data_IF_238660003165
#
_entry.id   IF_238660003165
#
_cell.length_a   1.000
_cell.length_b   1.000
_cell.length_c   1.000
_cell.angle_alpha   90.00
_cell.angle_beta   90.00
_cell.angle_gamma   90.00
#
_symmetry.space_group_name_H-M   'P 1'
#
loop_
_entity.id
_entity.type
_entity.pdbx_description
1 polymer ?
#
# COMPACT_ATOMS: atom_id res chain seq x y z
N UNK A 1 40.46 -17.99 -24.97
CA UNK A 1 39.09 -19.01 -24.09
C UNK A 1 39.49 -19.06 -22.99
N UNK A 2 40.38 -19.82 -21.86
CA UNK A 2 40.85 -19.72 -20.34
C UNK A 2 40.84 -18.64 -20.00
N UNK A 3 41.37 -17.54 -20.96
CA UNK A 3 41.63 -15.85 -19.70
C UNK A 3 40.09 -15.54 -19.62
N UNK A 4 39.39 -16.08 -20.52
CA UNK A 4 37.69 -15.08 -20.86
C UNK A 4 37.09 -15.90 -19.55
N UNK A 5 37.38 -16.88 -19.40
CA UNK A 5 36.30 -18.07 -18.72
C UNK A 5 36.66 -17.58 -17.10
N UNK A 6 38.18 -17.42 -17.23
CA UNK A 6 38.77 -16.83 -15.50
C UNK A 6 38.11 -15.62 -14.99
N UNK A 7 38.05 -15.05 -16.32
CA UNK A 7 37.29 -13.35 -16.15
C UNK A 7 35.93 -12.80 -15.78
N UNK A 8 35.13 -13.94 -16.81
CA UNK A 8 33.68 -14.25 -16.05
C UNK A 8 33.57 -15.15 -15.20
N UNK A 9 34.52 -16.13 -14.36
CA UNK A 9 34.24 -16.42 -13.37
C UNK A 9 34.27 -15.30 -11.76
N UNK A 10 35.52 -14.69 -12.03
CA UNK A 10 36.12 -13.48 -10.94
C UNK A 10 34.71 -12.47 -11.12
N UNK A 11 34.27 -12.07 -11.96
CA UNK A 11 32.68 -11.34 -12.01
C UNK A 11 32.42 -11.90 -11.26
N UNK A 12 31.73 -13.43 -11.68
CA UNK A 12 30.26 -13.84 -10.85
C UNK A 12 30.73 -13.86 -9.42
N UNK A 13 31.95 -14.49 -9.14
CA UNK A 13 32.34 -13.99 -7.64
C UNK A 13 32.06 -12.67 -7.30
N UNK A 14 32.76 -11.98 -7.74
CA UNK A 14 32.38 -10.29 -7.52
C UNK A 14 30.96 -10.14 -6.90
N UNK A 15 30.15 -10.38 -8.12
CA UNK A 15 28.57 -10.47 -8.37
C UNK A 15 28.11 -11.15 -6.72
N UNK A 16 28.55 -12.04 -6.51
CA UNK A 16 28.00 -12.94 -5.21
C UNK A 16 28.35 -12.33 -3.69
N UNK A 17 29.70 -11.62 -4.00
CA UNK A 17 30.15 -11.20 -2.66
C UNK A 17 29.54 -9.81 -2.46
N UNK A 18 28.87 -9.26 -3.33
CA UNK A 18 28.11 -7.82 -3.38
C UNK A 18 26.91 -8.62 -3.07
N UNK A 19 26.13 -9.11 -3.77
CA UNK A 19 24.66 -9.54 -3.40
C UNK A 19 24.63 -10.28 -1.77
N UNK A 20 25.31 -11.24 -1.44
CA UNK A 20 25.55 -11.80 -0.06
C UNK A 20 25.92 -10.32 0.75
N UNK A 21 26.89 -9.50 1.08
CA UNK A 21 26.86 -8.07 1.28
C UNK A 21 25.53 -7.49 1.22
N UNK A 22 25.09 -7.50 0.11
CA UNK A 22 23.97 -6.47 0.13
C UNK A 22 22.68 -7.03 0.84
N UNK A 23 22.49 -8.35 0.46
CA UNK A 23 21.45 -9.13 1.52
C UNK A 23 21.70 -8.59 3.20
N UNK A 24 22.98 -9.24 3.50
CA UNK A 24 23.11 -8.84 5.07
C UNK A 24 22.74 -7.59 5.85
N UNK A 25 23.32 -6.42 4.41
CA UNK A 25 22.79 -5.07 5.32
C UNK A 25 21.63 -4.94 4.40
N UNK A 26 20.14 -5.05 3.89
CA UNK A 26 18.74 -4.93 3.93
C UNK A 26 18.08 -5.90 5.29
N UNK A 27 19.10 -6.74 5.62
CA UNK A 27 18.73 -7.77 6.68
C UNK A 27 18.33 -6.70 8.02
N UNK A 28 20.19 -6.58 8.07
CA UNK A 28 20.08 -5.46 9.61
C UNK A 28 19.21 -4.15 9.28
N UNK A 29 19.16 -3.39 8.45
CA UNK A 29 18.21 -2.38 7.81
C UNK A 29 16.70 -2.69 8.29
N UNK A 30 16.52 -3.98 8.19
CA UNK A 30 14.67 -4.51 8.43
C UNK A 30 14.60 -4.43 9.54
N UNK A 31 15.62 -5.14 10.78
CA UNK A 31 15.30 -5.06 11.66
C UNK A 31 15.48 -3.83 12.83
N UNK A 32 16.19 -2.52 12.17
CA UNK A 32 16.08 -1.35 12.56
C UNK A 32 15.00 -0.73 12.39
N UNK A 33 14.69 -0.77 11.01
CA UNK A 33 13.00 -0.29 10.62
C UNK A 33 11.80 -0.97 11.66
N UNK A 34 12.25 -2.20 12.30
CA UNK A 34 11.31 -2.79 12.67
C UNK A 34 11.29 -2.02 14.21
N UNK A 35 11.81 -2.22 14.73
CA UNK A 35 12.79 -1.12 15.99
C UNK A 35 12.26 0.11 16.10
N UNK A 36 12.37 0.79 15.20
CA UNK A 36 11.82 2.01 14.31
C UNK A 36 10.35 2.63 14.48
N UNK A 37 9.60 1.32 14.09
CA UNK A 37 8.21 1.40 13.78
C UNK A 37 7.36 0.99 15.25
N UNK A 38 7.95 0.00 15.93
CA UNK A 38 7.54 -0.21 17.10
C UNK A 38 7.75 1.36 18.32
N UNK A 39 9.05 2.24 18.34
CA UNK A 39 8.96 2.38 18.71
C UNK A 39 7.93 3.96 18.68
N UNK A 40 7.81 4.15 17.02
CA UNK A 40 6.78 5.10 16.67
C UNK A 40 5.52 4.68 17.13
N UNK A 41 5.22 3.70 16.83
CA UNK A 41 3.57 2.58 17.68
C UNK A 41 3.27 3.25 19.20
N UNK A 42 4.53 3.07 19.78
CA UNK A 42 4.44 3.51 21.23
C UNK A 42 3.95 4.70 21.65
N UNK A 43 4.97 5.70 21.31
CA UNK A 43 4.93 7.25 21.05
C UNK A 43 3.67 7.77 20.75
N UNK A 44 2.89 7.40 19.37
CA UNK A 44 1.93 7.62 18.77
C UNK A 44 0.61 7.28 19.53
N UNK A 45 0.47 5.55 20.08
CA UNK A 45 -0.45 5.65 21.52
C UNK A 45 -0.59 6.72 22.54
N UNK A 46 1.05 6.90 23.23
CA UNK A 46 0.82 7.70 24.10
C UNK A 46 0.43 8.97 24.01
N UNK A 47 0.94 9.69 22.75
CA UNK A 47 0.04 10.88 22.58
C UNK A 47 -1.36 10.66 22.47
N UNK A 48 -1.69 9.82 22.39
CA UNK A 48 -3.16 9.53 22.44
C UNK A 48 -4.28 9.84 23.18
N UNK A 49 -3.16 8.76 24.40
CA UNK A 49 -3.94 8.37 25.51
C UNK A 49 -3.49 10.20 26.55
N UNK A 50 -2.56 10.76 26.37
CA UNK A 50 -2.79 11.78 26.63
C UNK A 50 -3.45 12.62 26.43
N UNK A 51 -4.20 12.57 24.90
CA UNK A 51 -4.74 13.97 24.41
C UNK A 51 -6.13 13.99 25.04
N UNK A 52 -6.82 11.88 25.39
CA UNK A 52 -8.22 11.59 26.05
C UNK A 52 -7.86 11.98 27.56
N UNK A 53 -6.61 12.06 28.18
CA UNK A 53 -6.77 12.39 29.47
C UNK A 53 -6.79 14.06 29.89
N UNK A 54 -6.64 14.21 29.03
CA UNK A 54 -6.68 16.23 29.15
C UNK A 54 -7.40 16.83 28.68
N UNK A 55 -8.79 15.92 27.85
CA UNK A 55 -9.87 16.50 27.46
C UNK A 55 -10.53 15.59 28.54
N UNK A 56 -10.66 14.79 29.04
CA UNK A 56 -11.32 14.46 30.23
C UNK A 56 -11.32 15.17 31.55
N UNK A 57 -10.11 15.54 31.89
CA UNK A 57 -9.69 16.39 32.80
C UNK A 57 -10.15 17.86 32.81
N UNK A 58 -11.45 17.97 33.22
CA UNK A 58 -12.14 19.60 33.81
C UNK A 58 -11.42 20.20 34.76
N UNK A 59 -10.62 19.68 35.50
CA UNK A 59 -9.56 20.66 36.67
C UNK A 59 -8.13 21.51 36.58
N UNK A 60 -7.89 21.32 35.39
CA UNK A 60 -6.99 21.87 34.72
C UNK A 60 -7.28 23.49 34.63
N UNK A 61 -6.22 24.50 34.77
CA UNK A 61 -5.77 25.47 34.12
C UNK A 61 -6.04 26.05 33.23
N UNK A 62 -6.78 26.66 32.04
CA UNK A 62 -6.87 26.74 31.06
C UNK A 62 -6.27 27.47 30.06
N UNK A 63 -5.25 28.06 30.55
CA UNK A 63 -3.79 28.14 30.39
C UNK A 63 -2.35 27.89 30.31
N UNK A 64 -2.84 26.23 30.95
CA UNK A 64 -1.77 25.15 30.80
C UNK A 64 -2.33 24.49 29.83
N UNK A 65 -4.03 24.17 29.83
CA UNK A 65 -4.58 23.19 28.85
C UNK A 65 -3.84 23.21 27.42
N UNK A 66 -4.07 24.83 27.47
CA UNK A 66 -4.13 25.40 26.09
C UNK A 66 -2.86 25.17 25.57
N UNK A 67 -1.47 25.64 26.33
CA UNK A 67 -0.44 25.25 25.94
C UNK A 67 0.17 23.72 25.98
N UNK A 68 -0.88 22.74 26.60
CA UNK A 68 -0.14 21.30 26.78
C UNK A 68 -1.06 20.95 25.40
N UNK A 69 -1.88 20.96 25.04
CA UNK A 69 -2.57 20.68 23.65
C UNK A 69 -1.47 21.25 22.82
N UNK A 70 -1.51 22.34 22.38
CA UNK A 70 0.08 22.84 21.08
C UNK A 70 1.06 22.21 21.46
N UNK A 71 1.88 22.05 22.31
CA UNK A 71 2.98 21.13 22.84
C UNK A 71 2.36 19.71 22.32
N UNK A 72 1.47 19.01 22.53
CA UNK A 72 1.00 17.56 21.95
C UNK A 72 0.85 17.56 20.23
N UNK A 73 -0.03 18.41 20.22
CA UNK A 73 -0.47 18.49 18.78
C UNK A 73 1.25 18.91 17.87
N UNK A 74 2.29 19.64 17.92
CA UNK A 74 3.06 19.78 17.36
C UNK A 74 3.78 18.43 17.71
N UNK A 75 4.12 17.88 18.99
CA UNK A 75 4.62 16.34 18.85
C UNK A 75 4.20 15.61 17.99
N UNK A 76 2.26 15.66 17.57
CA UNK A 76 1.94 15.03 16.92
C UNK A 76 2.24 15.29 15.46
N UNK A 77 2.27 16.63 14.29
CA UNK A 77 2.97 16.74 13.87
C UNK A 77 4.09 16.68 13.05
N UNK A 78 4.97 16.45 14.04
CA UNK A 78 6.30 16.29 14.08
C UNK A 78 6.11 14.51 13.49
N UNK A 79 5.83 13.80 14.26
CA UNK A 79 5.44 12.51 13.76
C UNK A 79 4.49 12.30 12.80
N UNK A 80 3.82 12.80 12.43
CA UNK A 80 2.92 12.53 11.09
C UNK A 80 3.39 13.55 10.10
N UNK A 81 3.95 14.67 9.87
CA UNK A 81 4.77 15.26 8.77
C UNK A 81 6.13 14.58 8.53
N UNK A 82 7.19 14.27 9.59
CA UNK A 82 8.37 14.21 9.56
C UNK A 82 8.58 12.94 8.53
N UNK A 83 10.09 12.15 8.69
CA UNK A 83 10.27 10.88 8.14
C UNK A 83 9.75 10.01 8.92
N UNK A 84 9.63 10.16 10.17
CA UNK A 84 8.83 9.08 11.45
C UNK A 84 7.55 8.35 10.65
N UNK A 85 7.28 9.41 10.19
CA UNK A 85 5.41 9.03 9.44
C UNK A 85 5.71 7.79 8.55
N UNK A 86 6.37 7.36 7.98
CA UNK A 86 6.75 6.32 7.31
C UNK A 86 6.61 5.30 8.19
N UNK A 87 7.00 5.26 9.24
CA UNK A 87 7.37 4.07 10.11
C UNK A 87 5.70 4.00 11.21
N UNK A 88 4.84 4.92 10.62
CA UNK A 88 3.75 5.18 11.48
C UNK A 88 2.39 3.91 11.02
N UNK A 89 1.89 3.50 11.63
CA UNK A 89 1.01 2.66 10.96
C UNK A 89 0.16 3.39 10.30
N UNK A 90 -0.12 3.04 9.21
CA UNK A 90 -0.96 4.02 7.77
C UNK A 90 -2.57 4.20 8.45
N UNK A 91 -2.14 5.74 8.29
CA UNK A 91 -3.58 6.91 8.30
C UNK A 91 -4.03 6.39 7.33
N UNK A 92 -5.88 5.98 7.57
CA UNK A 92 -6.35 5.03 6.49
C UNK A 92 -6.58 6.28 5.31
N UNK A 93 -6.83 5.83 4.08
CA UNK A 93 -6.39 6.12 2.77
C UNK A 93 -7.81 6.44 2.82
N UNK A 94 -8.49 7.76 1.94
CA UNK A 94 -9.75 7.95 1.37
C UNK A 94 -10.05 6.76 1.06
N UNK A 95 -11.69 6.90 1.37
CA UNK A 95 -12.59 5.54 0.72
C UNK A 95 -12.45 5.42 -0.66
N UNK A 96 -12.08 6.51 -1.03
CA UNK A 96 -11.61 6.29 -3.00
C UNK A 96 -10.93 5.60 -3.42
N UNK A 97 -9.56 5.61 -2.36
CA UNK A 97 -8.30 5.41 -2.80
C UNK A 97 -8.28 3.89 -2.56
N UNK A 98 -8.93 3.62 -1.35
CA UNK A 98 -9.00 2.35 -0.27
C UNK A 98 -10.46 1.32 -2.07
N UNK A 99 -10.87 2.04 -2.07
CA UNK A 99 -12.12 1.27 -3.51
C UNK A 99 -11.07 0.96 -4.52
N UNK A 100 -10.25 1.45 -5.25
CA UNK A 100 -9.30 0.86 -6.39
C UNK A 100 -7.90 0.08 -5.96
N UNK A 101 -7.69 0.47 -4.42
CA UNK A 101 -6.39 -0.17 -4.77
C UNK A 101 -6.53 -1.16 -3.16
N UNK A 102 -7.71 -1.32 -2.53
CA UNK A 102 -7.83 -2.12 -1.23
C UNK A 102 -7.07 -1.98 -0.51
N UNK A 103 -6.67 -2.47 0.71
CA UNK A 103 -5.85 -2.03 1.88
C UNK A 103 -4.39 -2.28 1.75
N UNK A 104 -4.29 -1.71 0.14
CA UNK A 104 -3.16 -1.41 -0.10
C UNK A 104 -1.81 -0.46 -0.30
N UNK A 105 -1.05 -0.29 0.59
CA UNK A 105 -0.02 0.67 1.21
C UNK A 105 0.68 1.46 -0.06
N UNK A 106 0.05 2.80 -0.62
CA UNK A 106 1.03 3.99 -1.69
C UNK A 106 2.31 4.06 -1.22
N UNK A 107 2.49 3.76 -0.10
CA UNK A 107 4.67 4.01 0.11
C UNK A 107 5.15 2.87 0.54
N UNK A 108 5.69 1.77 -0.40
CA UNK A 108 6.18 1.27 0.05
C UNK A 108 7.71 0.89 0.00
N UNK A 109 8.19 1.50 0.94
CA UNK A 109 9.66 1.34 1.58
C UNK A 109 9.65 -0.35 1.89
N UNK A 110 8.89 -1.43 1.82
CA UNK A 110 8.67 -2.84 2.64
C UNK A 110 8.66 -3.77 1.24
N UNK A 111 9.83 -4.56 1.35
CA UNK A 111 9.64 -5.67 0.42
C UNK A 111 8.54 -6.65 0.38
N UNK A 112 8.40 -6.74 2.40
CA UNK A 112 7.23 -7.60 2.66
C UNK A 112 5.84 -7.27 2.33
N UNK A 113 5.88 -5.97 2.45
CA UNK A 113 4.38 -5.23 1.81
C UNK A 113 4.23 -5.32 -0.36
N UNK A 114 5.60 -5.37 -0.37
CA UNK A 114 5.45 -5.65 -2.02
C UNK A 114 4.99 -7.04 -2.16
N UNK A 115 5.58 -8.29 -1.13
CA UNK A 115 5.14 -9.44 -1.80
C UNK A 115 3.75 -9.57 -1.78
N UNK A 116 2.86 -9.11 -0.92
CA UNK A 116 1.88 -9.54 -0.18
C UNK A 116 0.76 -8.27 -1.21
N UNK A 117 1.22 -7.48 -1.77
CA UNK A 117 0.22 -6.33 -2.72
C UNK A 117 0.84 -7.11 -3.85
N UNK A 118 1.51 -8.09 -4.56
CA UNK A 118 1.58 -8.85 -5.61
C UNK A 118 0.93 -10.10 -5.53
N UNK A 119 0.80 -11.08 -4.13
CA UNK A 119 -0.13 -11.78 -4.44
C UNK A 119 -1.57 -11.43 -4.07
N UNK A 120 -2.23 -10.40 -3.74
CA UNK A 120 -3.27 -9.54 -3.53
C UNK A 120 -3.16 -8.97 -5.37
N UNK A 121 -2.70 -8.78 -6.29
CA UNK A 121 -2.31 -8.12 -7.57
C UNK A 121 -2.63 -9.51 -8.43
N UNK A 122 -1.94 -10.41 -8.49
CA UNK A 122 -2.45 -12.08 -8.97
C UNK A 122 -3.75 -12.42 -8.98
N UNK A 123 -3.78 -12.68 -7.47
CA UNK A 123 -5.50 -13.22 -7.14
C UNK A 123 -6.37 -12.10 -7.58
N UNK A 124 -6.12 -10.54 -7.61
CA UNK A 124 -7.45 -9.93 -8.20
C UNK A 124 -7.33 -10.02 -9.86
N UNK A 125 -6.14 -9.82 -10.40
CA UNK A 125 -5.80 -10.41 -11.92
C UNK A 125 -6.49 -11.87 -12.37
N UNK A 126 -6.58 -12.78 -11.58
CA UNK A 126 -7.44 -13.85 -12.00
C UNK A 126 -8.41 -13.56 -12.09
N UNK A 127 -9.02 -13.10 -10.90
CA UNK A 127 -10.17 -13.03 -9.85
C UNK A 127 -10.93 -11.64 -11.49
N UNK A 128 -10.46 -10.68 -12.06
CA UNK A 128 -10.90 -9.72 -13.17
C UNK A 128 -10.83 -10.98 -14.36
N UNK A 129 -9.59 -11.47 -14.21
CA UNK A 129 -9.96 -12.03 -16.24
C UNK A 129 -10.88 -13.65 -16.24
N UNK A 130 -10.90 -13.95 -14.94
CA UNK A 130 -12.64 -14.70 -14.68
C UNK A 130 -13.63 -13.81 -14.88
N UNK A 131 -13.95 -12.58 -14.39
CA UNK A 131 -15.09 -11.88 -14.69
C UNK A 131 -14.94 -11.67 -16.01
N UNK A 132 -13.76 -11.03 -16.65
CA UNK A 132 -13.80 -10.63 -18.23
C UNK A 132 -14.49 -11.60 -19.08
N UNK A 133 -14.18 -12.92 -18.65
CA UNK A 133 -14.26 -14.07 -19.35
C UNK A 133 -16.75 -14.77 -19.12
N UNK A 134 -16.58 -14.62 -17.34
CA UNK A 134 -18.10 -15.38 -17.23
C UNK A 134 -18.85 -13.89 -17.40
N UNK A 135 -18.46 -12.28 -17.46
CA UNK A 135 -19.51 -11.48 -17.81
C UNK A 135 -20.13 -11.57 -18.94
N UNK A 136 -19.10 -11.43 -20.41
CA UNK A 136 -19.44 -11.64 -21.41
C UNK A 136 -20.46 -12.53 -21.64
N UNK A 137 -19.94 -13.53 -21.12
CA UNK A 137 -20.90 -14.82 -21.35
C UNK A 137 -21.59 -14.45 -20.82
N UNK A 138 -22.35 -14.44 -19.54
CA UNK A 138 -23.46 -13.85 -19.17
C UNK A 138 -24.66 -13.00 -19.97
N UNK A 139 -23.91 -11.72 -20.25
CA UNK A 139 -24.44 -11.12 -21.61
C UNK A 139 -24.98 -11.55 -22.56
N UNK A 140 -24.17 -12.71 -23.15
CA UNK A 140 -24.19 -13.13 -24.51
C UNK A 140 -25.95 -14.31 -24.42
N UNK A 141 -25.62 -14.90 -23.20
CA UNK A 141 -26.48 -15.79 -23.11
C UNK A 141 -27.85 -14.84 -22.18
N UNK A 142 -27.98 -14.25 -21.73
CA UNK A 142 -29.25 -13.47 -21.32
C UNK A 142 -29.68 -12.71 -22.60
N UNK A 143 -28.55 -12.29 -23.77
CA UNK A 143 -29.23 -11.42 -24.90
C UNK A 143 -30.14 -12.88 -25.38
N UNK A 144 -28.77 -13.75 -25.49
CA UNK A 144 -30.23 -14.66 -26.21
C UNK A 144 -31.28 -14.89 -25.95
N UNK A 145 -31.83 -15.72 -24.28
CA UNK A 145 -32.59 -15.88 -23.65
C UNK A 145 -33.78 -14.95 -23.25
N UNK A 146 -33.51 -13.83 -23.17
CA UNK A 146 -34.32 -12.83 -22.38
C UNK A 146 -35.02 -11.70 -23.41
N UNK A 147 -33.55 -11.29 -24.44
CA UNK A 147 -33.65 -10.10 -25.12
C UNK A 147 -34.19 -10.49 -26.45
N UNK A 148 -34.76 -10.90 -27.59
CA UNK A 148 -35.01 -11.48 -28.53
C UNK A 148 -33.42 -10.43 -29.63
N UNK A 149 -32.47 -10.90 -29.19
CA UNK A 149 -31.14 -10.24 -29.81
C UNK A 149 -31.17 -8.91 -29.83
N UNK A 150 -31.44 -7.88 -28.78
CA UNK A 150 -31.42 -6.85 -28.90
C UNK A 150 -30.84 -6.16 -27.16
N UNK A 151 -29.77 -6.04 -27.10
CA UNK A 151 -28.70 -5.28 -25.74
C UNK A 151 -29.41 -4.06 -25.45
N UNK A 152 -30.36 -4.38 -24.30
CA UNK A 152 -30.21 -3.04 -23.52
C UNK A 152 -29.38 -2.12 -22.91
N UNK A 153 -29.08 -0.85 -23.29
CA UNK A 153 -28.48 0.28 -23.11
C UNK A 153 -27.74 0.21 -21.50
N UNK A 154 -28.87 -0.11 -20.76
CA UNK A 154 -28.54 -0.08 -19.63
C UNK A 154 -27.15 -1.14 -18.73
N UNK A 155 -27.65 -2.38 -19.39
CA UNK A 155 -26.23 -3.38 -19.41
C UNK A 155 -25.11 -3.40 -19.52
N UNK A 156 -25.64 -2.14 -20.73
CA UNK A 156 -24.18 -2.08 -21.92
C UNK A 156 -23.54 -1.33 -21.16
N UNK A 157 -24.04 0.38 -20.76
CA UNK A 157 -23.65 0.88 -19.54
C UNK A 157 -22.50 0.88 -18.46
N UNK A 158 -23.55 0.20 -17.71
CA UNK A 158 -23.19 -0.73 -16.32
C UNK A 158 -22.03 -1.26 -16.51
N UNK A 159 -21.89 -2.15 -18.05
CA UNK A 159 -20.46 -2.51 -18.02
C UNK A 159 -18.79 -1.57 -18.48
N UNK A 160 -19.31 -0.90 -19.17
CA UNK A 160 -18.70 0.03 -19.45
C UNK A 160 -17.80 0.56 -18.58
N UNK A 161 -19.28 1.34 -17.00
CA UNK A 161 -18.37 1.82 -16.33
C UNK A 161 -17.30 1.00 -15.68
N UNK A 162 -18.29 -0.28 -15.32
CA UNK A 162 -17.07 -1.64 -14.52
C UNK A 162 -15.84 -1.30 -14.87
N UNK A 163 -15.96 -1.46 -16.26
CA UNK A 163 -14.58 -1.61 -17.21
C UNK A 163 -12.94 -0.35 -16.77
N UNK A 164 -14.02 0.72 -16.41
CA UNK A 164 -13.38 2.28 -16.55
C UNK A 164 -12.91 2.12 -15.11
N UNK A 165 -13.75 1.76 -14.61
CA UNK A 165 -13.47 1.32 -12.77
C UNK A 165 -12.42 0.31 -12.82
N UNK A 166 -11.92 -0.43 -13.73
CA UNK A 166 -11.38 -1.87 -13.03
C UNK A 166 -10.04 -1.50 -14.20
N UNK A 167 -9.83 -0.93 -15.14
CA UNK A 167 -8.44 -0.28 -15.30
C UNK A 167 -7.93 0.88 -15.19
N UNK A 168 -8.76 1.71 -14.31
CA UNK A 168 -8.46 3.28 -13.78
C UNK A 168 -7.66 1.99 -12.13
N UNK A 169 -7.79 1.18 -11.62
CA UNK A 169 -7.64 0.45 -10.77
C UNK A 169 -6.23 -0.48 -11.18
N UNK A 170 -5.80 -0.73 -12.34
CA UNK A 170 -4.85 -1.80 -12.59
C UNK A 170 -4.10 -0.68 -13.22
N UNK A 171 -4.58 0.45 -13.75
CA UNK A 171 -3.42 1.66 -13.68
C UNK A 171 -2.83 2.58 -12.51
N UNK A 172 -3.65 2.43 -11.61
CA UNK A 172 -3.41 2.56 -10.36
C UNK A 172 -2.58 2.19 -10.07
N UNK A 173 -2.31 1.02 -9.77
CA UNK A 173 -1.88 -0.07 -9.03
C UNK A 173 -0.05 -0.21 -9.81
N UNK A 174 -0.61 -0.15 -11.22
CA UNK A 174 0.67 -0.08 -11.87
C UNK A 174 1.83 1.06 -11.56
N UNK A 175 0.75 2.09 -11.79
CA UNK A 175 1.94 3.62 -11.67
C UNK A 175 2.71 3.19 -9.98
N UNK A 176 2.24 2.97 -8.93
CA UNK A 176 2.62 2.60 -7.62
C UNK A 176 3.58 1.63 -7.47
N UNK A 177 3.72 0.49 -8.50
CA UNK A 177 4.65 -0.15 -8.89
C UNK A 177 5.93 0.63 -9.42
N UNK A 178 5.36 1.06 -10.55
CA UNK A 178 6.62 1.93 -10.90
C UNK A 178 7.41 3.04 -10.03
N UNK A 179 6.68 3.64 -9.43
CA UNK A 179 7.07 4.49 -8.42
C UNK A 179 7.47 3.99 -6.98
N UNK A 180 8.04 2.94 -6.86
CA UNK A 180 8.48 1.78 -5.76
C UNK A 180 9.43 0.98 -6.24
N UNK A 181 9.83 1.12 -7.47
CA UNK A 181 11.20 0.24 -8.34
C UNK A 181 10.65 -1.73 -8.57
#
# INVERSE_FOLDING_TARGET
MKEVEEEVRRIVEQVKELHDSATSFVSSSSQEEVSLRQRSSVVDASIRRLHSTLVSDKHLDPKLLEKLEEDLQRARCMLADGDTSSFLPFKPQGRFVRMFLGPVNVRATRKDIQLKVKEEYNSYRDRTALLFLVFPAILLTLRSYVWDGCLPAFPVQLYEAWLLFLYAGLAMRENILRANG
#
